data_IF_338816549172
#
_entry.id   IF_338816549172
#
_cell.length_a   1.000
_cell.length_b   1.000
_cell.length_c   1.000
_cell.angle_alpha   90.00
_cell.angle_beta   90.00
_cell.angle_gamma   90.00
#
_symmetry.space_group_name_H-M   'P 1'
#
loop_
_entity.id
_entity.type
_entity.pdbx_description
1 polymer ?
#
# COMPACT_ATOMS: atom_id res chain seq x y z
N UNK A 1 72.43 -23.79 -15.44
CA UNK A 1 71.44 -24.67 -16.41
C UNK A 1 70.23 -25.14 -15.44
N UNK A 2 69.09 -24.44 -15.17
CA UNK A 2 68.52 -23.17 -15.69
C UNK A 2 67.46 -23.72 -16.63
N UNK A 3 66.77 -23.90 -15.84
CA UNK A 3 65.22 -23.94 -16.50
C UNK A 3 63.98 -24.39 -15.85
N UNK A 4 62.83 -23.91 -15.37
CA UNK A 4 62.34 -22.33 -15.81
C UNK A 4 61.16 -22.15 -15.14
N UNK A 5 61.16 -21.35 -13.71
CA UNK A 5 59.91 -21.33 -13.44
C UNK A 5 58.77 -20.45 -14.31
N UNK A 6 58.10 -20.78 -15.06
CA UNK A 6 56.86 -20.27 -16.11
C UNK A 6 55.85 -21.44 -15.89
N UNK A 7 54.95 -21.64 -14.97
CA UNK A 7 53.62 -21.76 -15.16
C UNK A 7 52.83 -21.42 -14.01
N UNK A 8 53.53 -20.79 -13.12
CA UNK A 8 52.37 -20.18 -12.16
C UNK A 8 51.77 -18.57 -12.42
N UNK A 9 51.74 -18.19 -13.38
CA UNK A 9 50.63 -16.95 -13.73
C UNK A 9 50.14 -16.75 -14.44
N UNK A 10 49.78 -18.12 -15.37
CA UNK A 10 48.45 -17.88 -16.57
C UNK A 10 47.41 -18.60 -16.13
N UNK A 11 47.02 -18.74 -14.85
CA UNK A 11 45.71 -19.57 -14.61
C UNK A 11 44.78 -18.08 -13.41
N UNK A 12 45.06 -17.31 -13.80
CA UNK A 12 44.72 -15.80 -13.00
C UNK A 12 42.97 -15.92 -13.52
N UNK A 13 42.45 -16.50 -12.46
CA UNK A 13 40.42 -15.18 -12.49
C UNK A 13 39.57 -15.14 -13.78
N UNK A 14 39.06 -16.51 -13.72
CA UNK A 14 37.82 -16.27 -13.93
C UNK A 14 36.97 -17.06 -12.99
N UNK A 15 36.54 -16.41 -12.04
CA UNK A 15 35.73 -16.78 -10.85
C UNK A 15 34.21 -17.12 -11.49
N UNK A 16 34.04 -18.13 -11.86
CA UNK A 16 33.06 -18.85 -12.14
C UNK A 16 31.97 -18.26 -11.16
N UNK A 17 30.89 -17.32 -10.59
CA UNK A 17 30.39 -17.22 -10.14
C UNK A 17 29.31 -18.23 -10.47
N UNK A 18 28.27 -18.86 -9.41
CA UNK A 18 27.37 -19.39 -9.68
C UNK A 18 26.42 -18.50 -9.88
N UNK A 19 25.55 -19.21 -11.18
CA UNK A 19 25.25 -17.64 -11.68
C UNK A 19 23.50 -17.59 -11.29
N UNK A 20 23.20 -18.95 -10.15
CA UNK A 20 21.71 -18.58 -9.63
C UNK A 20 21.59 -17.98 -8.35
N UNK A 21 22.86 -17.16 -8.27
CA UNK A 21 23.24 -16.30 -6.63
C UNK A 21 23.03 -15.19 -6.82
N UNK A 22 21.56 -14.69 -5.69
CA UNK A 22 21.55 -13.47 -5.74
C UNK A 22 22.28 -12.61 -5.30
N UNK A 23 22.57 -11.40 -5.61
CA UNK A 23 23.55 -10.03 -5.56
C UNK A 23 22.86 -9.00 -5.15
N UNK A 24 22.30 -8.70 -4.28
CA UNK A 24 21.62 -7.13 -3.64
C UNK A 24 22.67 -5.43 -4.09
N UNK A 25 23.70 -6.23 -4.22
CA UNK A 25 25.13 -4.75 -3.98
C UNK A 25 24.96 -4.65 -5.29
N UNK A 26 24.71 -4.95 -6.41
CA UNK A 26 25.19 -5.12 -7.98
C UNK A 26 23.61 -5.30 -8.58
N UNK A 27 22.29 -4.81 -7.60
CA UNK A 27 20.83 -5.03 -8.16
C UNK A 27 21.12 -6.72 -9.05
N UNK A 28 21.20 -8.09 -8.80
CA UNK A 28 21.40 -8.73 -9.72
C UNK A 28 20.11 -9.80 -8.86
N UNK A 29 19.45 -10.38 -9.30
CA UNK A 29 17.87 -11.47 -9.20
C UNK A 29 18.07 -12.54 -9.97
N UNK A 30 19.01 -13.17 -10.14
CA UNK A 30 18.69 -14.41 -11.23
C UNK A 30 16.91 -15.05 -11.05
N UNK A 31 15.91 -14.73 -11.86
CA UNK A 31 14.86 -15.32 -12.00
C UNK A 31 13.94 -15.22 -10.94
N UNK A 32 14.13 -13.95 -10.81
CA UNK A 32 13.51 -13.76 -9.61
C UNK A 32 12.02 -12.29 -9.93
N UNK A 33 11.06 -12.46 -9.35
CA UNK A 33 9.76 -11.10 -8.81
C UNK A 33 10.64 -10.30 -8.11
N UNK A 34 10.44 -9.05 -8.48
CA UNK A 34 11.28 -7.65 -7.77
C UNK A 34 10.29 -6.71 -7.51
N UNK A 35 10.16 -6.33 -6.19
CA UNK A 35 9.55 -5.29 -5.54
C UNK A 35 10.07 -3.66 -4.73
N UNK A 36 9.76 -2.82 -4.93
CA UNK A 36 9.86 -2.28 -4.18
C UNK A 36 8.50 -0.99 -4.19
N UNK A 37 8.35 -0.40 -2.88
CA UNK A 37 7.44 0.30 -2.39
C UNK A 37 7.33 2.04 -3.49
N UNK A 38 6.05 2.35 -4.18
CA UNK A 38 5.81 3.82 -4.25
C UNK A 38 6.26 5.13 -3.22
N UNK A 39 7.28 5.93 -3.81
CA UNK A 39 6.79 7.07 -2.57
C UNK A 39 5.29 7.57 -2.47
N UNK A 40 4.92 7.57 -1.25
CA UNK A 40 3.63 8.52 -1.24
C UNK A 40 2.05 7.66 -1.01
N UNK A 41 2.16 6.35 -1.99
CA UNK A 41 1.23 5.80 -2.13
C UNK A 41 1.25 4.63 -1.67
N UNK A 42 2.71 4.43 -1.16
CA UNK A 42 3.15 2.75 -0.57
C UNK A 42 2.59 3.19 1.27
N UNK A 43 2.54 4.68 1.16
CA UNK A 43 2.60 5.12 2.80
C UNK A 43 1.05 5.11 2.83
N UNK A 44 0.18 5.35 1.93
CA UNK A 44 -1.32 5.17 2.67
C UNK A 44 -1.58 3.75 2.09
N UNK A 45 -0.68 2.92 1.32
CA UNK A 45 -0.93 1.38 1.32
C UNK A 45 -0.37 0.99 1.23
N UNK A 46 0.50 0.09 1.86
CA UNK A 46 1.90 -0.59 2.60
C UNK A 46 1.90 -1.88 1.29
N UNK A 47 1.05 -2.36 0.75
CA UNK A 47 1.67 -3.51 -0.65
C UNK A 47 1.25 -2.73 -1.84
N UNK A 48 0.33 -1.52 -1.88
CA UNK A 48 1.06 -1.03 -3.68
C UNK A 48 2.43 -0.97 -3.76
N UNK A 49 2.94 -1.22 -4.97
CA UNK A 49 3.99 -1.02 -4.81
C UNK A 49 4.55 -0.88 -6.85
N UNK A 50 6.03 -0.87 -7.25
CA UNK A 50 6.14 -0.98 -8.44
C UNK A 50 6.82 -2.76 -8.24
N UNK A 51 6.68 -3.19 -9.62
CA UNK A 51 7.18 -4.35 -9.50
C UNK A 51 7.88 -5.07 -10.91
N UNK A 52 9.43 -6.08 -10.97
CA UNK A 52 9.95 -6.10 -12.19
C UNK A 52 9.89 -7.58 -12.11
N UNK A 53 9.95 -8.22 -13.52
CA UNK A 53 10.72 -9.81 -13.32
C UNK A 53 12.56 -9.69 -13.49
N UNK A 54 13.08 -10.71 -13.57
CA UNK A 54 14.62 -10.66 -13.93
C UNK A 54 14.59 -11.59 -14.99
N UNK A 55 15.70 -11.60 -15.31
CA UNK A 55 16.21 -12.13 -16.91
C UNK A 55 16.90 -13.54 -15.66
N UNK A 56 17.69 -14.77 -16.69
CA UNK A 56 18.74 -15.68 -15.99
C UNK A 56 19.87 -15.28 -15.24
N UNK A 57 20.41 -14.04 -15.72
CA UNK A 57 21.73 -13.16 -15.43
C UNK A 57 21.38 -12.33 -14.20
N UNK A 58 20.28 -12.16 -13.93
CA UNK A 58 19.93 -11.42 -12.70
C UNK A 58 19.56 -9.91 -13.00
N UNK A 59 19.30 -9.35 -14.41
CA UNK A 59 19.18 -7.95 -14.96
C UNK A 59 17.57 -7.77 -14.54
N UNK A 60 17.39 -6.61 -14.30
CA UNK A 60 15.92 -6.54 -13.57
C UNK A 60 15.05 -5.83 -15.08
N UNK A 61 13.96 -6.53 -15.51
CA UNK A 61 13.32 -5.59 -16.35
C UNK A 61 11.73 -4.91 -15.69
N UNK A 62 11.45 -4.06 -16.15
CA UNK A 62 9.78 -3.57 -15.57
C UNK A 62 9.05 -2.33 -16.23
N UNK A 63 8.14 -2.90 -16.54
CA UNK A 63 7.34 -1.83 -17.02
C UNK A 63 6.92 -0.63 -16.53
N UNK A 64 7.75 0.53 -16.79
CA UNK A 64 7.57 1.99 -16.03
C UNK A 64 6.99 3.05 -16.82
N UNK A 65 6.58 2.90 -17.65
CA UNK A 65 5.39 3.88 -18.16
C UNK A 65 4.79 3.30 -19.80
N UNK A 66 3.95 4.54 -20.51
CA UNK A 66 3.67 3.57 -21.91
C UNK A 66 4.88 3.71 -22.60
N UNK A 67 4.71 2.47 -23.35
CA UNK A 67 5.37 2.11 -24.74
C UNK A 67 6.83 2.03 -23.84
N UNK A 68 7.67 1.86 -22.79
CA UNK A 68 8.94 1.81 -21.96
C UNK A 68 8.54 0.39 -21.03
N UNK A 69 9.29 -0.05 -21.06
CA UNK A 69 10.03 -1.02 -20.67
C UNK A 69 11.27 -1.00 -20.32
N UNK A 70 11.80 -0.52 -18.56
CA UNK A 70 13.09 -0.43 -18.73
C UNK A 70 13.92 -1.41 -18.04
N UNK A 71 15.36 -1.53 -18.38
CA UNK A 71 16.76 -2.51 -18.27
C UNK A 71 17.28 -1.84 -17.57
N UNK A 72 17.79 -2.96 -16.89
CA UNK A 72 18.98 -2.58 -15.59
C UNK A 72 19.00 -1.51 -14.50
N UNK A 73 17.73 -0.71 -14.29
CA UNK A 73 17.39 0.37 -13.69
C UNK A 73 16.15 0.40 -12.97
N UNK A 74 15.76 -0.36 -12.07
CA UNK A 74 14.94 -0.78 -11.62
C UNK A 74 13.45 0.40 -11.64
N UNK A 75 12.69 1.07 -11.77
CA UNK A 75 12.11 2.23 -11.62
C UNK A 75 11.50 2.54 -10.24
N UNK A 76 11.70 3.69 -9.78
CA UNK A 76 11.10 3.97 -8.45
C UNK A 76 12.03 3.69 -7.08
N UNK A 77 13.42 2.84 -7.54
CA UNK A 77 14.44 2.62 -6.63
C UNK A 77 14.86 1.66 -6.54
N UNK A 78 15.45 1.59 -4.99
CA UNK A 78 16.49 -0.03 -5.41
C UNK A 78 15.27 -0.95 -4.88
N UNK A 79 15.37 -2.58 -4.75
CA UNK A 79 14.65 -3.63 -4.76
C UNK A 79 14.33 -4.02 -3.47
N UNK A 80 13.23 -3.64 -2.78
CA UNK A 80 13.25 -3.56 -1.09
C UNK A 80 12.41 -5.05 -1.04
N UNK A 81 11.81 -6.17 -1.82
CA UNK A 81 11.55 -7.65 -2.08
C UNK A 81 11.99 -8.31 -2.90
N UNK A 82 12.16 -9.59 -3.12
CA UNK A 82 12.32 -10.38 -4.28
C UNK A 82 11.86 -11.84 -3.81
N UNK A 83 11.44 -12.28 -4.56
CA UNK A 83 10.90 -13.81 -4.68
C UNK A 83 11.62 -14.27 -6.12
N UNK A 84 12.83 -15.25 -5.50
CA UNK A 84 13.25 -16.65 -6.75
C UNK A 84 12.44 -17.42 -7.31
N UNK A 85 12.18 -17.90 -8.36
CA UNK A 85 11.53 -18.50 -8.84
C UNK A 85 12.24 -19.52 -9.24
N UNK A 86 12.02 -21.09 -8.44
CA UNK A 86 12.78 -22.10 -8.39
C UNK A 86 12.24 -22.91 -9.50
N UNK A 87 13.56 -23.67 -10.39
CA UNK A 87 12.99 -23.76 -12.03
C UNK A 87 12.28 -25.49 -11.83
N UNK A 88 12.22 -25.75 -9.95
CA UNK A 88 11.91 -27.20 -9.67
C UNK A 88 10.55 -28.26 -10.07
N UNK A 89 10.36 -27.98 -10.95
CA UNK A 89 9.20 -28.67 -11.37
C UNK A 89 9.11 -28.93 -12.80
N UNK A 90 10.45 -29.46 -13.44
CA UNK A 90 10.99 -29.60 -14.63
C UNK A 90 11.35 -31.13 -14.56
N UNK A 91 12.15 -31.49 -13.29
CA UNK A 91 12.98 -32.86 -13.42
C UNK A 91 12.39 -33.71 -13.13
N UNK A 92 10.88 -33.93 -12.87
CA UNK A 92 10.13 -35.13 -12.14
C UNK A 92 9.22 -35.67 -13.39
N UNK A 93 9.64 -34.54 -14.62
CA UNK A 93 8.23 -35.31 -15.65
C UNK A 93 9.38 -36.25 -17.07
N UNK A 94 10.58 -35.74 -16.83
CA UNK A 94 11.32 -36.56 -18.03
C UNK A 94 12.55 -37.98 -17.71
N UNK A 95 12.02 -38.52 -16.37
CA UNK A 95 12.17 -39.81 -16.04
C UNK A 95 10.78 -41.21 -16.68
N UNK A 96 10.00 -41.33 -17.51
CA UNK A 96 9.11 -42.22 -17.62
C UNK A 96 8.78 -42.01 -18.97
N UNK A 97 9.75 -42.51 -19.64
CA UNK A 97 9.61 -43.07 -20.77
C UNK A 97 10.37 -43.62 -21.66
N UNK A 98 10.84 -44.79 -21.54
CA UNK A 98 12.47 -45.62 -22.34
C UNK A 98 11.77 -47.24 -21.66
N UNK A 99 11.13 -47.40 -22.89
CA UNK A 99 11.40 -48.72 -23.09
C UNK A 99 10.25 -49.88 -24.25
N UNK A 100 11.16 -49.39 -25.74
CA UNK A 100 10.74 -50.66 -26.76
C UNK A 100 9.12 -50.09 -27.25
N UNK A 101 9.34 -50.43 -28.87
CA UNK A 101 10.08 -51.22 -29.85
C UNK A 101 9.63 -50.40 -31.05
N UNK A 102 10.60 -51.02 -32.11
CA UNK A 102 9.95 -51.20 -33.56
C UNK A 102 9.48 -50.84 -34.64
N UNK A 103 10.58 -50.69 -35.44
CA UNK A 103 10.15 -50.66 -37.14
C UNK A 103 10.65 -49.35 -37.93
N UNK A 104 10.86 -49.26 -39.27
CA UNK A 104 11.62 -48.55 -39.87
C UNK A 104 10.39 -48.41 -41.18
N UNK A 105 10.48 -46.70 -41.34
CA UNK A 105 10.12 -46.57 -42.49
C UNK A 105 10.43 -44.80 -42.80
N UNK A 106 11.14 -44.92 -43.94
CA UNK A 106 11.59 -43.38 -44.26
C UNK A 106 10.69 -42.73 -45.00
N UNK A 107 10.23 -41.62 -44.59
CA UNK A 107 10.07 -40.05 -45.18
C UNK A 107 9.83 -38.97 -44.59
N UNK A 108 10.61 -37.90 -44.97
CA UNK A 108 10.17 -36.35 -44.93
C UNK A 108 10.20 -35.58 -43.46
N UNK A 109 11.49 -34.42 -43.98
CA UNK A 109 11.64 -33.78 -43.02
C UNK A 109 10.94 -32.32 -42.85
N UNK A 110 10.31 -32.44 -42.06
CA UNK A 110 9.45 -30.95 -41.61
C UNK A 110 9.88 -30.72 -39.96
N UNK A 111 11.16 -30.37 -39.85
CA UNK A 111 11.10 -29.91 -38.31
C UNK A 111 10.54 -28.89 -38.09
N UNK A 112 9.75 -29.06 -37.12
CA UNK A 112 8.68 -27.83 -36.59
C UNK A 112 9.01 -28.22 -35.28
N UNK A 113 9.93 -28.47 -34.52
CA UNK A 113 10.01 -28.94 -32.88
C UNK A 113 10.29 -27.90 -32.22
N UNK A 114 9.12 -26.90 -32.28
CA UNK A 114 8.91 -25.82 -31.21
C UNK A 114 8.83 -25.93 -30.12
N UNK A 115 11.42 -25.69 -29.90
CA UNK A 115 11.35 -25.80 -28.74
C UNK A 115 10.76 -25.06 -27.47
N UNK A 116 10.78 -25.91 -26.47
CA UNK A 116 9.72 -24.79 -25.69
C UNK A 116 10.53 -23.57 -24.84
N UNK A 117 10.11 -21.71 -25.05
CA UNK A 117 11.03 -21.07 -24.73
C UNK A 117 11.50 -21.11 -23.71
N UNK A 118 13.41 -20.85 -23.96
CA UNK A 118 13.88 -20.49 -22.55
C UNK A 118 13.10 -19.22 -21.41
N UNK A 119 13.78 -19.22 -20.11
CA UNK A 119 13.18 -18.03 -19.85
C UNK A 119 13.49 -16.55 -20.53
N UNK A 120 14.57 -16.13 -21.23
CA UNK A 120 15.28 -15.38 -21.52
C UNK A 120 14.32 -14.90 -22.49
N UNK A 121 13.87 -15.62 -23.70
CA UNK A 121 13.32 -15.54 -24.68
C UNK A 121 11.44 -15.50 -24.50
N UNK A 122 10.83 -16.09 -23.14
CA UNK A 122 9.86 -15.58 -23.37
C UNK A 122 9.94 -14.20 -22.69
N UNK A 123 11.13 -13.80 -21.54
CA UNK A 123 10.98 -12.10 -20.75
C UNK A 123 11.11 -11.45 -22.53
N UNK A 124 11.69 -11.47 -23.49
CA UNK A 124 12.04 -10.99 -24.59
C UNK A 124 11.05 -10.68 -25.35
N UNK A 125 10.05 -11.51 -25.55
CA UNK A 125 8.71 -11.78 -26.37
C UNK A 125 7.87 -10.88 -25.32
N UNK A 126 7.31 -10.33 -23.87
CA UNK A 126 6.91 -9.89 -23.28
C UNK A 126 7.24 -8.74 -23.37
N UNK A 127 8.66 -8.16 -23.70
CA UNK A 127 9.08 -7.12 -23.43
C UNK A 127 8.89 -6.23 -24.60
N UNK A 128 9.14 -7.32 -26.10
CA UNK A 128 8.54 -5.75 -27.12
C UNK A 128 7.11 -6.39 -27.72
N UNK A 129 6.22 -6.97 -26.69
CA UNK A 129 4.65 -6.96 -27.00
C UNK A 129 4.46 -5.66 -26.03
N UNK A 130 4.92 -5.46 -24.98
CA UNK A 130 4.40 -4.17 -23.86
C UNK A 130 5.18 -2.91 -24.52
N UNK A 131 6.25 -3.17 -25.24
CA UNK A 131 6.73 -1.95 -25.73
C UNK A 131 5.84 -1.37 -26.94
N UNK A 132 4.82 -1.64 -27.28
CA UNK A 132 4.00 -1.12 -27.99
C UNK A 132 2.47 -0.82 -27.14
N UNK A 133 2.49 -0.85 -26.14
CA UNK A 133 1.14 -1.29 -24.94
C UNK A 133 0.93 0.11 -24.53
N UNK A 134 -0.10 1.14 -24.39
CA UNK A 134 -0.20 2.56 -23.27
C UNK A 134 -0.64 1.86 -22.30
N UNK A 135 0.25 2.61 -21.15
CA UNK A 135 0.40 2.43 -19.70
C UNK A 135 -1.12 2.79 -19.32
N UNK A 136 -1.30 1.62 -18.01
CA UNK A 136 -2.94 2.03 -17.93
C UNK A 136 -2.84 1.48 -15.88
N UNK A 137 -3.10 1.95 -15.11
CA UNK A 137 -2.90 1.63 -13.94
C UNK A 137 -3.53 0.43 -13.87
N UNK A 138 -4.91 -0.03 -14.11
CA UNK A 138 -6.00 -0.72 -13.78
C UNK A 138 -5.39 -1.91 -14.64
N UNK A 139 -5.61 -1.90 -15.80
CA UNK A 139 -5.72 -2.85 -17.29
C UNK A 139 -3.73 -3.08 -17.72
N UNK A 140 -3.18 -2.43 -17.79
CA UNK A 140 -2.17 -2.52 -18.58
C UNK A 140 -0.86 -1.47 -17.56
N UNK A 141 -0.29 -2.39 -16.64
CA UNK A 141 0.44 -2.24 -15.68
C UNK A 141 1.35 -2.86 -15.23
N UNK A 142 2.72 -2.77 -14.73
CA UNK A 142 3.82 -3.13 -14.15
C UNK A 142 3.54 -4.76 -13.57
N UNK A 143 2.60 -4.68 -12.71
CA UNK A 143 1.93 -6.60 -12.25
C UNK A 143 1.27 -6.98 -13.47
N UNK A 144 0.58 -6.67 -14.64
CA UNK A 144 0.02 -7.03 -15.52
C UNK A 144 0.97 -7.81 -16.52
N UNK A 145 1.83 -7.05 -16.61
CA UNK A 145 3.54 -7.19 -17.54
C UNK A 145 4.41 -8.10 -16.73
N UNK A 146 4.40 -8.44 -15.32
CA UNK A 146 5.06 -9.18 -14.65
C UNK A 146 4.05 -11.03 -15.02
N UNK A 147 2.99 -10.49 -14.82
CA UNK A 147 1.86 -11.54 -14.90
C UNK A 147 2.14 -12.09 -16.34
N UNK A 148 1.86 -11.85 -17.01
CA UNK A 148 1.95 -12.22 -18.62
C UNK A 148 3.52 -13.12 -19.02
N UNK A 149 4.71 -12.56 -17.85
CA UNK A 149 5.64 -13.32 -18.51
C UNK A 149 5.85 -14.62 -17.24
N UNK A 150 4.96 -14.61 -16.44
CA UNK A 150 4.84 -15.40 -15.36
C UNK A 150 3.42 -16.73 -16.47
N UNK A 151 2.85 -16.49 -17.22
CA UNK A 151 1.59 -17.17 -17.89
C UNK A 151 2.87 -17.62 -19.35
N UNK A 152 3.24 -17.08 -19.57
CA UNK A 152 4.07 -17.71 -21.24
C UNK A 152 5.18 -18.71 -20.37
N UNK A 153 5.40 -18.44 -19.60
CA UNK A 153 6.98 -19.80 -18.92
C UNK A 153 5.69 -19.95 -18.23
N UNK A 154 4.38 -20.48 -18.34
CA UNK A 154 3.42 -21.62 -17.70
C UNK A 154 4.22 -22.10 -16.30
N UNK A 155 4.65 -21.42 -15.47
CA UNK A 155 5.16 -20.83 -14.31
C UNK A 155 3.54 -20.94 -13.12
N UNK A 156 3.41 -22.67 -12.72
CA UNK A 156 2.27 -22.82 -11.41
C UNK A 156 1.27 -22.51 -12.58
N UNK A 157 0.17 -23.66 -13.17
CA UNK A 157 -0.57 -23.89 -13.78
C UNK A 157 -2.00 -23.18 -13.45
N UNK A 158 -1.93 -21.95 -13.34
CA UNK A 158 -3.05 -20.69 -12.83
C UNK A 158 -3.17 -19.76 -12.80
N UNK A 159 -3.10 -19.65 -14.20
CA UNK A 159 -3.39 -17.71 -14.88
C UNK A 159 -3.27 -16.52 -13.93
N UNK A 160 -1.53 -16.56 -13.63
CA UNK A 160 -1.40 -14.80 -12.96
C UNK A 160 -2.34 -14.15 -13.66
N UNK A 161 -2.75 -12.84 -12.71
CA UNK A 161 -3.09 -11.73 -12.80
C UNK A 161 -2.66 -10.68 -11.45
N UNK A 162 -2.85 -9.44 -12.46
CA UNK A 162 -2.00 -8.43 -11.20
C UNK A 162 -2.96 -8.74 -9.79
N UNK A 163 -3.93 -9.54 -8.84
CA UNK A 163 -4.35 -9.70 -7.59
C UNK A 163 -3.31 -10.70 -7.31
N UNK A 164 -3.07 -12.18 -8.00
CA UNK A 164 -2.65 -13.17 -7.38
C UNK A 164 -1.11 -12.68 -7.25
N UNK A 165 -0.46 -12.07 -8.24
CA UNK A 165 0.45 -11.77 -8.41
C UNK A 165 0.76 -10.20 -7.00
N UNK A 166 0.25 -9.76 -6.61
CA UNK A 166 0.21 -8.82 -5.54
C UNK A 166 0.58 -9.37 -4.36
N UNK A 167 -0.37 -10.04 -4.07
CA UNK A 167 -0.41 -11.40 -3.05
C UNK A 167 0.47 -11.94 -3.13
N UNK A 168 1.00 -12.36 -4.06
CA UNK A 168 2.33 -13.27 -3.74
C UNK A 168 3.71 -12.43 -3.12
N UNK A 169 3.64 -11.18 -3.56
CA UNK A 169 4.68 -10.36 -3.38
C UNK A 169 4.46 -10.18 -1.85
N UNK A 170 3.30 -9.88 -1.81
CA UNK A 170 2.61 -9.51 0.06
C UNK A 170 3.56 -10.16 0.67
N UNK A 171 3.13 -11.36 0.45
CA UNK A 171 3.33 -12.15 1.69
C UNK A 171 4.38 -13.72 1.56
N UNK A 172 4.91 -13.51 0.54
CA UNK A 172 5.74 -14.52 0.20
C UNK A 172 7.31 -13.57 -0.67
N UNK A 173 7.65 -12.55 -0.56
CA UNK A 173 7.56 -11.16 -0.48
C UNK A 173 9.46 -11.95 0.48
N UNK A 174 10.60 -11.90 0.26
CA UNK A 174 12.20 -11.72 0.78
C UNK A 174 12.21 -10.66 0.97
N UNK A 175 12.78 -10.24 2.10
CA UNK A 175 13.39 -8.58 2.43
C UNK A 175 14.87 -8.69 1.72
N UNK A 176 15.29 -7.72 1.04
CA UNK A 176 16.68 -7.23 0.28
C UNK A 176 17.67 -7.47 1.85
N UNK A 177 17.36 -6.55 2.97
CA UNK A 177 18.21 -6.50 4.09
C UNK A 177 17.50 -5.47 5.17
N UNK A 178 17.60 -5.28 6.37
CA UNK A 178 16.89 -4.68 7.01
C UNK A 178 17.25 -3.10 6.97
N UNK A 179 17.49 -2.32 6.42
CA UNK A 179 17.58 -1.03 5.70
C UNK A 179 16.47 -1.05 4.76
N UNK A 180 16.30 -1.98 3.61
CA UNK A 180 14.67 -2.38 2.97
C UNK A 180 13.97 -2.08 3.88
N UNK A 181 13.73 -3.16 4.93
CA UNK A 181 12.67 -2.89 5.76
C UNK A 181 12.48 -1.76 6.44
N UNK A 182 13.06 -1.11 7.16
CA UNK A 182 12.66 0.19 7.52
C UNK A 182 12.88 1.57 6.94
N UNK A 183 13.28 1.42 5.31
CA UNK A 183 13.09 2.27 4.53
C UNK A 183 11.78 2.07 3.80
N UNK A 184 11.25 0.78 3.68
CA UNK A 184 9.56 0.60 3.23
C UNK A 184 8.60 0.99 4.67
N UNK A 185 8.60 0.44 6.00
CA UNK A 185 8.03 0.49 7.13
C UNK A 185 7.80 1.53 7.73
N UNK A 186 9.08 2.37 8.13
CA UNK A 186 9.03 3.50 8.65
C UNK A 186 8.15 4.59 7.96
N UNK A 187 8.31 5.14 7.20
CA UNK A 187 7.39 6.72 6.84
C UNK A 187 5.96 6.19 6.86
N UNK A 188 5.40 5.23 6.31
CA UNK A 188 3.79 4.87 6.77
C UNK A 188 3.70 4.71 8.39
N UNK A 189 4.04 4.08 9.16
CA UNK A 189 4.11 4.25 10.64
C UNK A 189 3.97 6.03 11.22
N UNK A 190 5.14 6.27 10.28
CA UNK A 190 5.18 8.43 11.03
C UNK A 190 4.25 8.86 10.56
N UNK A 191 3.46 8.60 9.47
CA UNK A 191 2.21 9.13 8.80
C UNK A 191 0.92 8.58 9.49
N UNK A 192 0.98 7.41 10.05
CA UNK A 192 -0.12 6.95 10.76
C UNK A 192 -0.15 7.33 12.40
N UNK A 193 0.82 7.38 12.81
CA UNK A 193 0.78 8.28 14.07
C UNK A 193 0.81 9.37 14.47
N UNK A 194 1.42 10.34 13.26
CA UNK A 194 0.90 11.54 13.18
C UNK A 194 -0.54 12.37 12.67
N UNK A 195 -1.30 11.16 11.92
CA UNK A 195 -2.22 11.15 11.79
C UNK A 195 -3.67 10.58 13.18
N UNK A 196 -2.75 9.84 13.75
CA UNK A 196 -3.94 9.36 15.31
C UNK A 196 -3.28 10.79 16.16
N UNK A 197 -2.54 11.44 16.09
CA UNK A 197 -1.79 12.20 17.03
C UNK A 197 -2.86 13.71 17.08
N UNK A 198 -3.02 14.26 15.65
CA UNK A 198 -3.56 14.97 15.11
C UNK A 198 -5.23 15.08 15.17
N UNK A 199 -5.38 13.40 15.25
CA UNK A 199 -7.05 13.16 15.36
C UNK A 199 -7.70 13.29 16.52
N UNK A 200 -6.79 13.67 18.06
CA UNK A 200 -7.18 13.92 19.53
C UNK A 200 -7.56 15.17 19.28
N UNK A 201 -9.33 15.40 20.18
CA UNK A 201 -9.60 16.88 20.07
C UNK A 201 -10.39 17.94 18.90
N UNK A 202 -11.19 17.14 17.51
CA UNK A 202 -11.73 17.78 16.82
C UNK A 202 -13.45 17.48 17.03
N UNK A 203 -13.93 18.47 16.79
CA UNK A 203 -15.54 18.81 16.63
C UNK A 203 -16.11 17.92 15.59
N UNK A 204 -16.62 16.93 16.42
CA UNK A 204 -17.54 16.12 15.45
C UNK A 204 -19.01 16.33 15.13
N UNK A 205 -18.86 16.72 13.63
CA UNK A 205 -19.96 17.23 13.46
C UNK A 205 -21.29 15.95 13.29
N UNK A 206 -22.53 16.31 13.65
CA UNK A 206 -23.57 15.47 13.84
C UNK A 206 -24.36 15.55 12.43
N UNK A 207 -24.60 14.87 11.54
CA UNK A 207 -25.38 15.04 10.06
C UNK A 207 -26.71 14.28 10.17
N UNK A 208 -26.61 13.03 11.45
CA UNK A 208 -27.92 12.23 11.15
C UNK A 208 -28.17 11.60 12.57
N UNK A 209 -29.27 11.61 13.21
CA UNK A 209 -29.81 11.06 14.70
C UNK A 209 -29.44 10.01 14.83
N UNK A 210 -28.61 9.27 14.30
CA UNK A 210 -27.85 7.81 14.83
C UNK A 210 -26.59 8.21 15.14
N UNK A 211 -25.72 8.89 14.35
CA UNK A 211 -24.54 9.77 14.75
C UNK A 211 -24.54 10.68 16.06
N UNK A 212 -25.65 11.05 16.22
CA UNK A 212 -25.89 12.14 17.54
C UNK A 212 -26.28 11.34 18.62
N UNK A 213 -27.03 10.26 18.52
CA UNK A 213 -27.11 9.41 19.34
C UNK A 213 -25.96 8.26 20.30
N UNK A 214 -25.17 8.30 18.82
CA UNK A 214 -24.13 7.20 19.29
C UNK A 214 -22.99 7.92 19.69
N UNK A 215 -22.67 9.32 19.68
CA UNK A 215 -21.58 9.89 20.67
C UNK A 215 -22.34 10.27 21.76
N UNK A 216 -23.65 10.46 21.72
CA UNK A 216 -24.09 10.99 23.05
C UNK A 216 -24.05 9.21 23.73
N UNK A 217 -24.42 8.54 23.85
CA UNK A 217 -24.06 7.20 24.42
C UNK A 217 -22.81 6.71 24.61
N UNK A 218 -21.83 6.60 23.71
CA UNK A 218 -20.45 6.85 23.65
C UNK A 218 -20.04 7.56 25.29
N UNK A 219 -20.34 9.05 25.03
CA UNK A 219 -19.68 10.04 25.89
C UNK A 219 -20.39 9.34 27.58
N UNK A 220 -21.92 9.11 27.31
CA UNK A 220 -22.55 8.64 28.51
C UNK A 220 -21.25 7.12 28.99
N UNK A 221 -21.41 6.27 28.93
CA UNK A 221 -20.82 5.34 29.29
C UNK A 221 -19.13 5.25 29.37
N UNK A 222 -18.40 6.58 29.08
CA UNK A 222 -16.95 6.82 29.19
C UNK A 222 -17.50 8.20 30.54
N UNK A 223 -18.48 8.58 30.88
CA UNK A 223 -18.59 9.45 31.79
C UNK A 223 -17.68 10.96 31.27
N UNK A 224 -17.84 10.75 29.78
CA UNK A 224 -16.78 12.03 29.04
C UNK A 224 -18.19 13.58 29.28
N UNK A 225 -17.69 14.42 29.57
CA UNK A 225 -18.01 15.92 29.42
C UNK A 225 -18.55 15.84 28.01
N UNK A 226 -19.55 16.38 27.97
CA UNK A 226 -20.03 16.21 26.17
C UNK A 226 -20.18 18.12 26.12
N UNK A 227 -20.12 19.02 25.10
CA UNK A 227 -20.45 20.08 25.00
C UNK A 227 -20.47 20.32 23.55
N UNK A 228 -22.27 20.42 23.00
CA UNK A 228 -22.65 20.56 22.05
C UNK A 228 -23.26 22.03 21.78
N UNK A 229 -22.65 22.40 20.17
CA UNK A 229 -22.73 23.68 19.56
C UNK A 229 -24.22 23.43 18.46
N UNK A 230 -25.00 24.40 18.95
CA UNK A 230 -26.23 24.25 18.17
C UNK A 230 -26.43 25.31 17.31
N UNK A 231 -25.88 25.16 15.85
CA UNK A 231 -26.00 26.18 15.10
C UNK A 231 -26.46 26.28 13.93
N UNK A 232 -26.57 27.11 13.09
CA UNK A 232 -26.84 27.06 11.58
C UNK A 232 -25.73 27.60 10.87
N UNK A 233 -25.72 27.02 9.73
CA UNK A 233 -24.44 27.65 8.16
C UNK A 233 -25.18 29.16 7.72
N UNK A 234 -25.84 29.78 7.94
CA UNK A 234 -26.33 31.34 7.32
C UNK A 234 -26.42 32.40 9.25
N UNK A 235 -25.93 31.42 10.12
CA UNK A 235 -25.81 32.02 11.19
C UNK A 235 -24.52 32.92 11.84
N UNK A 236 -24.34 34.84 11.88
CA UNK A 236 -23.20 35.30 11.66
C UNK A 236 -22.59 34.76 12.34
N UNK A 237 -23.30 34.92 13.84
CA UNK A 237 -22.43 34.98 15.07
C UNK A 237 -22.41 33.10 15.66
N UNK A 238 -22.86 32.31 15.00
CA UNK A 238 -22.47 30.89 14.74
C UNK A 238 -20.97 30.67 14.11
N UNK A 239 -21.03 31.83 12.82
CA UNK A 239 -19.49 31.83 12.22
C UNK A 239 -18.22 31.96 12.72
N UNK A 240 -18.54 33.30 13.82
CA UNK A 240 -17.73 34.21 14.62
C UNK A 240 -16.89 33.16 15.69
N UNK A 241 -18.00 32.45 16.44
CA UNK A 241 -17.73 31.74 17.36
C UNK A 241 -17.52 29.92 17.20
N UNK A 242 -17.43 29.58 16.02
CA UNK A 242 -17.23 28.24 15.26
C UNK A 242 -15.62 28.23 15.52
N UNK A 243 -14.50 28.92 14.99
CA UNK A 243 -12.89 28.67 15.22
C UNK A 243 -12.49 28.72 16.93
N UNK A 244 -13.10 29.10 17.40
CA UNK A 244 -13.05 29.73 18.92
C UNK A 244 -13.55 27.83 19.32
N UNK A 245 -14.41 27.43 19.07
CA UNK A 245 -15.44 26.47 19.66
C UNK A 245 -14.03 24.87 19.35
N UNK A 246 -13.58 25.22 17.76
CA UNK A 246 -12.52 24.05 17.39
C UNK A 246 -11.03 24.21 17.93
N UNK A 247 -10.87 25.10 18.62
CA UNK A 247 -9.79 26.12 19.14
C UNK A 247 -9.72 25.34 20.88
N UNK A 248 -11.38 24.96 21.01
CA UNK A 248 -11.41 24.20 22.84
C UNK A 248 -11.25 22.97 22.54
N UNK A 249 -11.76 22.52 21.70
CA UNK A 249 -11.97 21.31 21.48
C UNK A 249 -10.38 20.46 21.04
N UNK A 250 -9.33 21.06 20.60
CA UNK A 250 -8.31 21.00 20.95
C UNK A 250 -7.27 20.97 21.74
N UNK A 251 -7.77 21.73 22.70
CA UNK A 251 -7.13 22.12 23.72
C UNK A 251 -7.30 21.21 24.92
N UNK A 252 -8.32 20.53 24.89
CA UNK A 252 -9.37 19.83 26.05
C UNK A 252 -9.89 18.30 25.40
N UNK A 253 -9.10 17.40 24.73
CA UNK A 253 -9.35 16.27 24.82
C UNK A 253 -10.21 15.38 25.53
N UNK A 254 -10.34 15.78 26.46
CA UNK A 254 -10.54 14.80 27.59
C UNK A 254 -12.66 15.68 27.37
N UNK A 255 -12.74 16.13 27.06
CA UNK A 255 -14.23 16.87 26.67
C UNK A 255 -14.74 16.45 25.43
N UNK A 256 -15.38 15.64 24.61
CA UNK A 256 -16.51 15.50 23.88
C UNK A 256 -17.13 16.89 23.32
N UNK A 257 -16.43 17.54 21.98
CA UNK A 257 -16.82 18.40 21.10
C UNK A 257 -18.27 18.39 19.92
N UNK A 258 -19.17 18.51 20.26
CA UNK A 258 -20.17 17.73 19.22
C UNK A 258 -21.07 19.47 18.81
N UNK A 259 -21.29 19.10 17.02
CA UNK A 259 -21.81 20.11 16.53
C UNK A 259 -22.98 19.99 15.55
N UNK A 260 -24.10 20.28 16.11
CA UNK A 260 -25.32 20.13 15.66
C UNK A 260 -25.81 21.07 14.70
N UNK A 261 -25.91 21.33 13.40
CA UNK A 261 -27.01 22.18 12.69
C UNK A 261 -28.12 21.92 12.74
N UNK A 262 -29.04 22.66 13.24
CA UNK A 262 -30.69 22.34 13.64
C UNK A 262 -31.50 22.71 12.66
N UNK A 263 -31.24 22.88 11.15
CA UNK A 263 -31.60 23.19 10.12
C UNK A 263 -31.77 21.57 9.38
N UNK A 264 -30.48 20.97 9.36
CA UNK A 264 -30.24 19.25 9.39
C UNK A 264 -30.77 18.10 10.55
N UNK A 265 -30.80 18.56 11.66
CA UNK A 265 -31.04 17.90 12.66
C UNK A 265 -32.32 18.82 13.23
N UNK A 266 -34.10 19.05 12.63
CA UNK A 266 -34.93 19.95 13.26
C UNK A 266 -35.45 18.94 14.57
N UNK A 267 -35.42 17.56 14.49
CA UNK A 267 -36.15 17.00 15.53
C UNK A 267 -35.13 16.76 16.59
N UNK A 268 -33.97 16.58 16.69
CA UNK A 268 -32.75 17.11 17.68
C UNK A 268 -33.27 18.56 18.38
N UNK A 269 -32.95 19.46 17.96
CA UNK A 269 -33.27 20.92 18.06
C UNK A 269 -34.43 21.03 18.68
N UNK A 270 -35.74 20.57 18.12
CA UNK A 270 -36.86 20.75 18.98
C UNK A 270 -36.99 19.88 20.06
N UNK A 271 -36.56 19.11 20.47
CA UNK A 271 -36.43 18.13 21.48
C UNK A 271 -35.35 18.38 22.50
N UNK A 272 -34.76 19.53 21.97
CA UNK A 272 -33.99 19.96 22.95
C UNK A 272 -34.39 21.49 23.55
N UNK A 273 -35.16 22.23 22.48
CA UNK A 273 -36.10 23.35 22.33
C UNK A 273 -34.94 24.51 22.11
N UNK A 274 -34.35 24.45 21.77
CA UNK A 274 -33.18 25.39 20.76
C UNK A 274 -34.07 26.29 19.89
N UNK A 275 -34.24 27.77 21.06
CA UNK A 275 -34.43 28.81 20.36
C UNK A 275 -33.99 29.96 19.88
N UNK A 276 -32.72 29.58 20.11
CA UNK A 276 -31.47 30.48 19.61
C UNK A 276 -30.38 30.20 19.33
N UNK A 277 -29.57 31.07 17.82
CA UNK A 277 -28.17 30.00 17.96
C UNK A 277 -26.65 31.62 18.01
N UNK A 278 -25.82 30.96 18.33
CA UNK A 278 -25.55 29.64 18.71
C UNK A 278 -26.08 28.89 20.21
N UNK A 279 -26.56 28.25 20.38
CA UNK A 279 -26.85 27.40 21.87
C UNK A 279 -25.42 26.16 22.46
N UNK A 280 -24.92 26.71 23.17
CA UNK A 280 -23.66 25.72 23.51
C UNK A 280 -25.05 24.94 24.56
N UNK A 281 -24.48 23.62 24.62
CA UNK A 281 -25.13 22.39 25.85
C UNK A 281 -24.38 21.90 26.41
N UNK A 282 -24.33 21.84 27.87
CA UNK A 282 -23.06 21.08 28.78
C UNK A 282 -23.68 19.41 29.65
N UNK A 283 -23.91 18.85 28.98
CA UNK A 283 -23.91 16.95 29.64
C UNK A 283 -22.82 16.32 30.19
N UNK A 284 -23.15 15.78 30.84
CA UNK A 284 -22.30 14.70 31.60
C UNK A 284 -23.22 13.53 32.08
N UNK A 285 -22.65 12.30 31.93
CA UNK A 285 -23.73 11.22 32.54
C UNK A 285 -25.47 11.23 32.04
N UNK A 286 -25.62 11.90 30.62
CA UNK A 286 -27.09 11.66 30.56
C UNK A 286 -27.71 13.09 30.94
N UNK A 287 -27.15 14.09 32.03
CA UNK A 287 -28.19 14.93 32.37
C UNK A 287 -27.22 16.17 31.91
N UNK A 288 -28.00 17.21 31.39
CA UNK A 288 -27.72 18.65 31.14
C UNK A 288 -27.71 19.53 32.60
N UNK A 289 -26.41 19.98 32.29
CA UNK A 289 -25.45 20.54 33.20
C UNK A 289 -25.56 22.23 33.11
N UNK A 290 -25.88 22.49 32.17
CA UNK A 290 -25.53 23.82 31.93
C UNK A 290 -25.73 24.41 30.55
N UNK A 291 -26.25 25.58 30.42
CA UNK A 291 -26.42 26.33 28.95
C UNK A 291 -25.52 27.39 28.78
N UNK A 292 -25.18 27.68 27.65
CA UNK A 292 -25.17 29.33 27.21
C UNK A 292 -25.28 29.54 25.83
N UNK A 293 -26.14 30.88 25.83
CA UNK A 293 -26.56 31.08 24.42
C UNK A 293 -26.60 32.61 24.07
N UNK A 294 -26.06 32.24 22.78
CA UNK A 294 -25.13 33.57 21.67
C UNK A 294 -23.84 33.04 21.56
N UNK A 295 -23.15 34.17 20.70
CA UNK A 295 -21.72 33.91 20.69
C UNK A 295 -20.95 34.71 21.94
N UNK A 296 -20.67 34.00 22.96
CA UNK A 296 -19.88 34.60 24.30
C UNK A 296 -18.47 33.74 24.86
N UNK A 297 -17.62 34.00 24.09
CA UNK A 297 -16.27 33.33 24.54
C UNK A 297 -16.13 33.08 25.87
N UNK A 298 -16.02 34.40 26.67
CA UNK A 298 -15.50 34.22 27.99
C UNK A 298 -16.88 33.15 28.92
N UNK A 299 -18.11 33.30 28.60
CA UNK A 299 -18.98 32.57 28.79
C UNK A 299 -18.67 31.50 29.09
N UNK A 300 -18.69 30.90 27.46
CA UNK A 300 -18.34 29.45 27.01
C UNK A 300 -17.32 28.83 27.76
N UNK A 301 -16.18 29.67 27.76
CA UNK A 301 -15.16 29.23 28.65
C UNK A 301 -14.46 28.57 30.05
N UNK A 302 -15.50 29.74 30.59
CA UNK A 302 -15.54 29.26 32.08
C UNK A 302 -16.69 28.45 32.60
N UNK A 303 -17.25 28.33 31.98
CA UNK A 303 -18.95 26.65 31.83
C UNK A 303 -18.26 25.57 32.04
N UNK A 304 -17.30 25.54 30.43
CA UNK A 304 -16.44 24.24 30.30
C UNK A 304 -15.23 24.40 31.75
N UNK A 305 -14.72 24.89 32.41
CA UNK A 305 -13.95 25.16 33.61
C UNK A 305 -14.54 24.91 34.55
N UNK A 306 -15.40 25.27 34.88
CA UNK A 306 -16.78 25.21 35.49
C UNK A 306 -17.00 23.62 35.55
N UNK A 307 -16.99 22.83 34.89
CA UNK A 307 -17.62 21.68 34.65
C UNK A 307 -16.65 20.25 34.64
N UNK A 308 -15.59 21.19 34.38
CA UNK A 308 -14.09 19.94 34.07
C UNK A 308 -13.63 20.07 35.72
N UNK A 309 -14.05 20.72 36.51
CA UNK A 309 -13.50 20.75 37.71
C UNK A 309 -14.05 20.00 38.75
#
# INVERSE_FOLDING_TARGET
MGETATDSEHRMMIGLSDPMKIDPRRDRFPCCIVWTPLPFISWLVPFIGHVGICREDGVILDFAGPNFVCVDNFAFGAVSRYIQINKEMESSRSSSSGMFNGERRYEQEEDSHEKEPTWDDALRKSTQEYQHHSYNILTCNCHSFVANNLNRLSIKSGGWNVVNLATLVLFKGRWVNKTAIVKSLLPPLIVYTIGILLGEGQVIACHTVETWNEQLQKANESKTLVVVDFTASWCGPCRFIAPFFADLAKKLPNVLFLKVDTDELKSVASDWAIQAMPTFMFLKEGKILDKVVGAKKDELQSTIAKHLA
#
